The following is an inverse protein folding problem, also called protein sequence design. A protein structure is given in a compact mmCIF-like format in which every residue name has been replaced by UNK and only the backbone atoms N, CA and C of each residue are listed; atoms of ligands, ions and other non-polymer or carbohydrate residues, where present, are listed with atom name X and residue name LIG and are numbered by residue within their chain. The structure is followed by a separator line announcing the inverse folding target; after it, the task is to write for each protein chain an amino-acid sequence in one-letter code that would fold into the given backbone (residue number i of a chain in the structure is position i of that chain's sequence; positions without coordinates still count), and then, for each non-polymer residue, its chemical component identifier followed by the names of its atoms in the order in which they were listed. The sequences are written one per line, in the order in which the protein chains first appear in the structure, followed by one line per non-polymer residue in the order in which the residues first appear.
data_IF_157353012392
#
_entry.id   IF_157353012392
#
_cell.length_a   1.000
_cell.length_b   1.000
_cell.length_c   1.000
_cell.angle_alpha   90.00
_cell.angle_beta   90.00
_cell.angle_gamma   90.00
#
_symmetry.space_group_name_H-M   'P 1'
#
loop_
_entity.id
_entity.type
_entity.pdbx_description
1 polymer ?
#
# COMPACT_ATOMS: atom_id res chain seq x y z
N UNK A 1 -12.52 -11.20 8.77
CA UNK A 1 -12.07 -9.87 9.62
C UNK A 1 -10.85 -9.79 10.40
N UNK A 2 -9.69 -10.57 10.12
CA UNK A 2 -8.61 -10.35 11.33
C UNK A 2 -7.18 -10.01 10.09
N UNK A 3 -7.63 -8.83 9.56
CA UNK A 3 -6.38 -8.04 9.35
C UNK A 3 -6.41 -6.50 8.75
N UNK A 4 -6.62 -5.64 9.94
CA UNK A 4 -6.96 -4.05 10.34
C UNK A 4 -5.24 -3.93 9.67
N UNK A 5 -5.13 -3.61 8.73
CA UNK A 5 -3.91 -2.92 7.68
C UNK A 5 -3.78 -1.67 8.78
N UNK A 6 -3.34 -1.11 9.77
CA UNK A 6 -2.51 -0.29 10.39
C UNK A 6 -1.47 0.25 9.73
N UNK A 7 -1.82 1.50 8.94
CA UNK A 7 -0.41 1.90 8.23
C UNK A 7 0.08 2.32 9.58
N UNK A 8 1.65 1.93 9.41
CA UNK A 8 2.89 2.46 9.15
C UNK A 8 3.39 2.19 10.74
N UNK A 9 2.77 1.46 11.71
CA UNK A 9 3.27 0.57 13.37
C UNK A 9 4.14 -0.57 13.28
N UNK A 10 4.96 -0.85 12.29
CA UNK A 10 6.00 -2.09 12.12
C UNK A 10 7.40 -1.53 12.04
N UNK A 11 7.75 -0.76 13.80
CA UNK A 11 9.21 -1.09 13.79
C UNK A 11 9.33 -2.33 14.74
N UNK A 12 9.28 -3.55 14.07
CA UNK A 12 10.22 -4.28 14.89
C UNK A 12 11.26 -5.04 13.56
N UNK A 13 12.02 -4.25 13.66
CA UNK A 13 13.29 -4.46 12.85
C UNK A 13 14.07 -5.57 14.34
N UNK A 14 13.98 -7.39 13.90
CA UNK A 14 14.57 -8.38 14.89
C UNK A 14 16.14 -7.76 14.78
N UNK A 15 16.85 -7.11 15.82
CA UNK A 15 17.91 -7.14 16.50
C UNK A 15 18.99 -8.06 15.91
N UNK A 16 18.35 -9.03 15.27
CA UNK A 16 19.73 -10.29 15.43
C UNK A 16 19.50 -10.85 14.13
N UNK A 17 19.28 -10.90 13.41
CA UNK A 17 19.61 -11.68 12.24
C UNK A 17 20.22 -11.07 11.08
N UNK A 18 19.10 -9.56 10.80
CA UNK A 18 19.37 -8.57 9.56
C UNK A 18 18.56 -9.55 8.50
N UNK A 19 17.77 -10.65 8.52
CA UNK A 19 16.77 -11.25 7.45
C UNK A 19 15.78 -10.18 7.60
N UNK A 20 14.91 -9.69 6.59
CA UNK A 20 14.27 -9.36 6.40
C UNK A 20 12.83 -10.28 6.85
N UNK A 21 12.12 -10.02 8.09
CA UNK A 21 10.45 -11.00 7.79
C UNK A 21 9.87 -11.00 6.95
N UNK A 22 9.72 -12.20 6.32
CA UNK A 22 9.16 -12.66 5.32
C UNK A 22 7.33 -11.93 5.52
N UNK A 23 7.45 -10.67 4.29
CA UNK A 23 6.20 -9.86 4.28
C UNK A 23 5.52 -10.38 3.01
N UNK A 24 4.33 -10.74 3.01
CA UNK A 24 3.78 -11.05 1.86
C UNK A 24 3.65 -9.90 1.23
N UNK A 25 4.05 -10.57 -0.45
CA UNK A 25 3.69 -8.95 -1.49
C UNK A 25 5.07 -8.08 -1.66
N UNK A 26 6.19 -8.80 -0.35
CA UNK A 26 7.42 -8.35 -0.86
C UNK A 26 8.55 -9.20 -1.54
N UNK A 27 8.89 -9.21 -2.66
CA UNK A 27 10.04 -10.19 -3.46
C UNK A 27 11.44 -9.36 -3.33
N UNK A 28 12.15 -9.74 -2.77
CA UNK A 28 13.38 -8.80 -2.29
C UNK A 28 14.41 -10.04 -3.57
N UNK A 29 14.90 -9.92 -4.16
CA UNK A 29 16.43 -10.15 -4.92
C UNK A 29 17.51 -9.83 -3.92
N UNK A 30 18.93 -10.13 -4.58
CA UNK A 30 20.05 -8.89 -4.24
C UNK A 30 20.54 -7.65 -4.65
N UNK A 31 19.55 -7.30 -5.21
CA UNK A 31 19.57 -5.81 -5.80
C UNK A 31 18.41 -5.12 -5.84
N UNK A 32 17.38 -6.06 -5.49
CA UNK A 32 15.90 -5.15 -5.82
C UNK A 32 15.22 -6.19 -4.89
N UNK A 33 13.73 -4.97 -4.20
CA UNK A 33 13.02 -5.21 -3.47
C UNK A 33 11.95 -4.63 -4.51
N UNK A 34 10.70 -5.54 -4.78
CA UNK A 34 9.38 -5.20 -5.16
C UNK A 34 8.19 -5.40 -4.05
N UNK A 35 8.11 -3.79 -4.17
CA UNK A 35 7.11 -3.60 -3.13
C UNK A 35 5.74 -3.71 -3.67
N UNK A 36 5.12 -4.37 -4.74
CA UNK A 36 4.15 -4.34 -5.57
C UNK A 36 2.87 -4.14 -5.25
N UNK A 37 2.85 -5.84 -4.63
CA UNK A 37 1.70 -6.60 -4.03
C UNK A 37 1.70 -6.13 -2.40
N UNK A 38 2.67 -5.29 -1.75
CA UNK A 38 2.45 -4.65 -0.70
C UNK A 38 1.63 -3.12 -0.63
N UNK A 39 2.17 -2.36 -1.94
CA UNK A 39 1.25 -1.66 -2.03
C UNK A 39 0.03 -1.26 -2.71
N UNK A 40 -0.56 -2.43 -3.07
CA UNK A 40 -1.61 -2.64 -3.75
C UNK A 40 -2.25 -3.13 -2.46
N UNK A 41 -1.90 -4.13 -1.77
CA UNK A 41 -2.54 -4.35 -0.30
C UNK A 41 -3.14 -2.99 0.85
N UNK A 42 -1.98 -2.39 0.98
CA UNK A 42 -2.26 -0.87 1.38
C UNK A 42 -3.27 0.07 0.51
N UNK A 43 -3.24 0.40 -0.68
CA UNK A 43 -4.16 1.10 -1.04
C UNK A 43 -5.60 0.47 -0.74
N UNK A 44 -5.94 -0.80 -1.28
CA UNK A 44 -6.62 -1.53 -1.54
C UNK A 44 -7.51 -1.50 0.05
N UNK A 45 -6.78 -1.85 1.12
CA UNK A 45 -7.31 -1.51 2.03
C UNK A 45 -7.28 -0.61 3.19
N UNK A 46 -6.55 0.87 2.69
CA UNK A 46 -7.25 2.12 3.01
C UNK A 46 -8.42 2.48 1.77
N UNK A 47 -9.31 2.04 0.82
CA UNK A 47 -9.68 2.07 0.36
C UNK A 47 -10.97 1.60 1.43
N UNK A 48 -10.93 -0.27 1.37
CA UNK A 48 -12.21 -0.33 2.23
C UNK A 48 -12.51 0.19 3.59
N UNK A 49 -10.79 0.39 4.70
CA UNK A 49 -11.29 1.02 5.83
C UNK A 49 -12.29 2.81 5.70
N UNK A 50 -11.20 3.36 4.33
CA UNK A 50 -12.47 4.68 4.80
C UNK A 50 -13.86 4.54 4.21
N UNK A 51 -14.39 3.29 3.04
CA UNK A 51 -15.44 2.93 2.86
C UNK A 51 -16.47 2.88 3.98
N UNK A 52 -15.60 1.96 5.05
CA UNK A 52 -16.65 1.52 5.91
C UNK A 52 -16.38 2.08 6.78
N UNK A 53 -16.05 3.48 7.00
CA UNK A 53 -15.74 4.64 8.35
C UNK A 53 -16.73 5.34 7.65
N UNK A 54 -17.47 5.86 5.95
CA UNK A 54 -18.31 6.43 5.31
C UNK A 54 -19.51 5.53 5.64
N UNK A 55 -19.47 4.25 5.45
CA UNK A 55 -20.73 3.59 5.54
C UNK A 55 -21.21 3.36 6.87
N UNK A 56 -20.77 3.28 7.98
CA UNK A 56 -20.84 3.57 9.26
C UNK A 56 -21.57 4.92 9.54
N UNK A 57 -21.25 5.87 8.77
CA UNK A 57 -21.84 7.44 9.48
C UNK A 57 -23.34 7.27 8.31
N UNK A 58 -23.50 6.60 7.86
CA UNK A 58 -24.95 6.03 6.69
C UNK A 58 -25.41 5.33 7.65
N UNK A 59 -25.20 4.48 9.03
CA UNK A 59 -26.08 3.99 9.53
C UNK A 59 -25.44 2.48 9.49
N UNK A 60 -24.62 1.69 8.76
CA UNK A 60 -24.23 0.34 8.64
C UNK A 60 -23.39 0.27 9.88
N UNK A 61 -23.43 -1.04 10.58
CA UNK A 61 -23.67 -2.20 9.90
C UNK A 61 -25.16 -2.03 10.17
N UNK A 62 -25.94 -1.03 11.33
CA UNK A 62 -27.28 -1.55 11.70
C UNK A 62 -28.21 -1.59 10.82
N UNK A 63 -28.39 -0.87 9.88
CA UNK A 63 -28.96 -0.41 8.55
C UNK A 63 -29.03 -1.02 7.45
N UNK A 64 -29.43 -1.79 6.63
CA UNK A 64 -29.07 -2.74 5.53
C UNK A 64 -29.06 -1.55 4.23
N UNK A 65 -27.57 -1.26 3.79
CA UNK A 65 -27.77 -0.42 2.60
C UNK A 65 -27.59 -0.31 1.17
N UNK A 66 -28.01 -0.07 0.02
CA UNK A 66 -28.59 -0.83 -1.14
C UNK A 66 -26.97 -0.93 -1.76
N UNK A 67 -26.90 -2.12 -2.37
CA UNK A 67 -25.70 -2.19 -3.34
C UNK A 67 -25.25 -0.96 -3.97
N UNK A 68 -26.07 -0.27 -4.40
CA UNK A 68 -25.86 1.34 -4.88
C UNK A 68 -25.03 2.46 -4.26
N UNK A 69 -25.64 2.42 -2.71
CA UNK A 69 -25.24 3.07 -1.96
C UNK A 69 -23.39 2.90 -1.71
N UNK A 70 -23.23 1.27 -1.44
CA UNK A 70 -22.50 0.68 -1.18
C UNK A 70 -20.91 1.19 -2.11
N UNK A 71 -21.69 0.81 -3.62
CA UNK A 71 -20.64 1.06 -5.03
C UNK A 71 -20.32 2.36 -4.92
N UNK A 72 -21.22 3.44 -4.56
CA UNK A 72 -20.72 4.83 -5.12
C UNK A 72 -20.09 5.31 -3.79
N UNK A 73 -19.97 5.16 -3.06
CA UNK A 73 -19.22 5.69 -1.93
C UNK A 73 -17.51 4.62 -1.79
N UNK A 74 -16.90 3.37 -2.59
CA UNK A 74 -16.31 2.95 -2.65
C UNK A 74 -16.02 3.30 -3.88
N UNK A 75 -16.16 3.76 -4.98
CA UNK A 75 -15.35 4.35 -5.90
C UNK A 75 -15.02 5.72 -5.56
N UNK A 76 -16.05 6.45 -5.05
CA UNK A 76 -15.88 7.93 -4.34
C UNK A 76 -14.76 8.11 -3.57
N UNK A 77 -14.21 6.79 -2.35
CA UNK A 77 -13.07 6.92 -1.24
C UNK A 77 -12.07 6.30 -2.70
N UNK A 78 -11.94 5.59 -3.38
CA UNK A 78 -11.02 4.97 -4.39
C UNK A 78 -10.37 6.45 -5.24
N UNK A 79 -11.65 7.42 -5.75
CA UNK A 79 -10.77 8.33 -6.39
C UNK A 79 -10.14 9.52 -5.09
N UNK A 80 -10.63 9.47 -4.39
CA UNK A 80 -9.25 10.05 -3.01
C UNK A 80 -8.11 9.40 -2.92
N UNK A 81 -8.62 8.39 -2.51
CA UNK A 81 -7.22 7.14 -2.21
C UNK A 81 -6.23 7.80 -3.60
N UNK A 82 -6.80 7.47 -4.95
CA UNK A 82 -6.08 7.49 -5.49
C UNK A 82 -4.88 8.82 -6.03
N UNK A 83 -5.95 9.90 -4.93
CA UNK A 83 -5.22 11.27 -5.78
C UNK A 83 -4.12 11.69 -4.48
N UNK A 84 -4.43 10.70 -2.93
CA UNK A 84 -3.48 11.10 -2.05
C UNK A 84 -2.46 9.97 -2.63
N UNK A 85 -2.29 8.64 -2.96
CA UNK A 85 -1.40 8.50 -3.43
C UNK A 85 -0.88 9.08 -4.55
N UNK A 86 -1.54 9.52 -5.54
CA UNK A 86 -0.46 10.17 -6.54
C UNK A 86 0.22 11.46 -6.22
N UNK A 87 -0.63 12.17 -5.26
CA UNK A 87 0.63 13.28 -4.61
C UNK A 87 1.72 12.89 -3.66
N UNK A 88 1.47 11.59 -2.83
CA UNK A 88 2.63 10.77 -2.09
C UNK A 88 3.64 10.63 -3.05
N UNK A 89 3.49 10.34 -4.53
CA UNK A 89 4.06 9.60 -4.80
C UNK A 89 5.07 10.76 -6.02
N UNK A 90 4.39 11.78 -6.39
CA UNK A 90 4.86 13.27 -6.67
C UNK A 90 6.17 13.69 -5.47
N UNK A 91 5.73 13.87 -4.65
CA UNK A 91 6.44 14.35 -3.69
C UNK A 91 8.07 12.80 -3.04
N UNK A 92 7.69 12.09 -3.31
CA UNK A 92 8.62 11.24 -3.36
C UNK A 92 9.29 11.22 -4.64
N UNK A 93 9.24 11.63 -5.70
CA UNK A 93 9.93 11.45 -6.54
C UNK A 93 11.25 12.79 -6.67
N UNK A 94 10.21 14.33 -6.04
CA UNK A 94 10.65 14.84 -5.61
C UNK A 94 12.01 14.94 -4.81
N UNK A 95 11.67 14.31 -3.63
CA UNK A 95 12.96 13.99 -2.98
C UNK A 95 13.78 13.32 -3.63
N UNK A 96 13.83 12.12 -4.08
CA UNK A 96 14.30 11.32 -4.69
C UNK A 96 15.64 12.11 -5.62
N UNK A 97 14.66 12.98 -6.47
CA UNK A 97 15.59 14.05 -7.63
C UNK A 97 16.56 14.40 -7.19
N UNK A 98 15.92 15.18 -5.39
CA UNK A 98 17.09 16.02 -4.50
C UNK A 98 17.69 15.59 -4.51
N UNK A 99 17.93 14.09 -3.65
CA UNK A 99 18.94 13.27 -2.97
C UNK A 99 19.73 13.15 -4.24
N UNK A 100 19.38 12.44 -5.28
CA UNK A 100 19.95 12.20 -6.23
C UNK A 100 21.32 13.30 -6.45
N UNK A 101 20.71 14.25 -7.03
CA UNK A 101 21.21 15.59 -7.28
C UNK A 101 22.38 15.96 -6.15
N UNK A 102 22.09 16.26 -4.76
CA UNK A 102 22.94 16.24 -3.79
C UNK A 102 24.28 15.29 -3.62
N UNK A 103 23.71 13.69 -3.78
CA UNK A 103 24.64 12.92 -3.43
C UNK A 103 25.73 12.86 -4.85
N UNK A 104 25.10 13.27 -5.68
CA UNK A 104 25.86 12.59 -7.01
C UNK A 104 26.59 13.80 -7.89
N UNK A 105 26.13 15.40 -7.83
CA UNK A 105 26.46 16.71 -8.43
C UNK A 105 28.22 16.22 -8.56
N UNK A 106 28.51 17.35 -9.36
CA UNK A 106 29.94 17.17 -9.83
C UNK A 106 31.21 17.68 -8.88
N UNK A 107 30.69 18.49 -7.68
CA UNK A 107 31.74 18.85 -6.58
C UNK A 107 31.89 18.13 -5.18
N UNK A 108 30.76 16.87 -5.10
CA UNK A 108 31.02 16.23 -4.00
C UNK A 108 32.43 16.29 -2.96
N UNK A 109 32.78 16.16 -2.40
CA UNK A 109 34.05 16.13 -1.65
C UNK A 109 34.22 14.77 -1.26
N UNK A 110 33.20 13.95 -1.20
CA UNK A 110 33.35 12.04 -0.79
C UNK A 110 33.51 11.52 -2.07
N UNK A 111 33.14 12.37 -3.55
CA UNK A 111 33.07 11.69 -4.78
C UNK A 111 34.85 11.27 -5.08
N UNK A 112 35.45 11.85 -4.35
CA UNK A 112 37.19 12.07 -4.59
C UNK A 112 37.94 10.94 -4.09
N UNK A 113 37.32 9.76 -3.26
CA UNK A 113 37.64 9.17 -1.84
C UNK A 113 37.12 8.02 -1.80
N UNK A 114 38.08 7.20 -2.20
CA UNK A 114 37.44 5.66 -2.50
C UNK A 114 36.76 4.85 -1.44
N UNK A 115 37.50 5.46 -0.18
CA UNK A 115 36.42 5.12 1.07
C UNK A 115 34.94 4.83 0.61
N UNK A 116 34.27 5.70 0.05
CA UNK A 116 33.28 5.97 0.21
C UNK A 116 31.96 5.22 -1.47
N UNK A 117 32.92 4.40 -1.85
CA UNK A 117 32.52 3.90 -3.01
C UNK A 117 31.46 2.98 -2.56
N UNK A 118 31.31 1.88 -1.36
CA UNK A 118 30.46 1.23 -1.18
C UNK A 118 29.29 2.24 -0.44
N UNK A 119 29.22 3.52 -0.14
CA UNK A 119 28.16 3.77 0.38
C UNK A 119 27.88 4.59 -1.08
N UNK A 120 28.55 4.64 -1.76
CA UNK A 120 27.77 5.40 -3.19
C UNK A 120 26.94 4.56 -3.85
N UNK A 121 27.84 3.54 -3.91
CA UNK A 121 26.96 1.92 -4.60
C UNK A 121 25.61 1.68 -3.65
N UNK A 122 25.57 1.80 -2.58
CA UNK A 122 24.17 1.52 -1.88
C UNK A 122 22.97 3.00 -1.99
N UNK A 123 23.88 3.89 -2.04
CA UNK A 123 22.88 5.53 -2.46
C UNK A 123 22.37 4.54 -3.96
N UNK A 124 23.09 4.74 -4.81
CA UNK A 124 22.56 3.82 -6.17
C UNK A 124 21.57 2.88 -6.05
N UNK A 125 21.77 1.74 -5.12
CA UNK A 125 20.55 0.86 -5.23
C UNK A 125 19.40 1.48 -4.63
N UNK A 126 19.53 2.17 -3.56
CA UNK A 126 18.78 2.78 -2.88
C UNK A 126 17.94 3.22 -4.02
N UNK A 127 18.49 4.39 -4.23
CA UNK A 127 17.65 5.15 -5.54
C UNK A 127 16.83 4.48 -6.84
N UNK A 128 17.98 3.07 -6.83
CA UNK A 128 17.42 2.57 -8.04
C UNK A 128 15.91 1.84 -7.55
N UNK A 129 15.76 1.31 -6.17
CA UNK A 129 14.70 0.56 -5.56
C UNK A 129 13.59 1.82 -5.73
N UNK A 130 13.66 2.69 -5.02
CA UNK A 130 12.67 3.99 -5.00
C UNK A 130 12.34 4.02 -6.45
N UNK A 131 13.05 4.11 -7.85
CA UNK A 131 12.43 4.44 -9.26
C UNK A 131 11.78 3.43 -9.29
N UNK A 132 12.04 2.42 -9.28
CA UNK A 132 11.81 0.73 -9.44
C UNK A 132 9.92 0.70 -9.13
N UNK A 133 10.00 1.20 -7.66
CA UNK A 133 8.80 0.77 -6.98
C UNK A 133 7.54 2.51 -7.03
N UNK A 134 8.11 3.54 -7.16
CA UNK A 134 7.11 4.77 -7.22
C UNK A 134 7.38 5.97 -8.53
N UNK A 135 8.41 5.24 -9.47
CA UNK A 135 8.49 5.79 -10.36
C UNK A 135 7.32 5.71 -11.10
N UNK A 136 7.13 7.14 -12.42
CA UNK A 136 6.28 6.89 -13.18
C UNK A 136 5.70 5.79 -14.17
N UNK A 137 6.43 4.63 -14.17
CA UNK A 137 6.36 3.21 -14.87
C UNK A 137 6.24 2.24 -13.83
N UNK A 138 6.06 2.74 -12.31
CA UNK A 138 6.67 1.49 -11.33
C UNK A 138 5.48 0.16 -11.31
N UNK A 139 5.63 -0.86 -10.90
CA UNK A 139 5.19 -1.95 -11.21
C UNK A 139 3.46 -1.43 -9.73
N UNK A 140 3.82 -1.13 -8.56
CA UNK A 140 3.41 -0.73 -8.18
C UNK A 140 1.87 0.42 -8.19
N UNK A 141 1.98 1.03 -9.54
CA UNK A 141 0.88 2.21 -9.51
C UNK A 141 0.29 1.22 -10.85
N UNK A 142 0.81 0.76 -12.01
CA UNK A 142 0.01 -0.23 -12.68
C UNK A 142 -0.69 -1.58 -12.21
N UNK A 143 -0.27 -1.85 -11.27
CA UNK A 143 -1.08 -2.90 -10.49
C UNK A 143 -2.58 -2.09 -10.08
N UNK A 144 -2.20 -0.69 -9.67
CA UNK A 144 -3.80 -0.07 -9.16
C UNK A 144 -4.52 0.53 -10.15
N UNK A 145 -3.75 0.96 -11.00
CA UNK A 145 -4.48 1.70 -12.07
C UNK A 145 -5.36 0.35 -13.59
N UNK A 146 -4.42 -0.69 -13.08
CA UNK A 146 -5.03 -1.98 -14.08
C UNK A 146 -6.82 -1.88 -13.60
N UNK A 147 -7.10 -1.83 -14.77
CA UNK A 147 -8.70 -1.65 -14.79
C UNK A 147 -9.53 -3.63 -14.24
N UNK A 148 -8.78 -4.49 -14.66
CA UNK A 148 -9.00 -5.80 -14.56
C UNK A 148 -8.83 -6.15 -12.86
N UNK A 149 -7.99 -5.70 -12.60
CA UNK A 149 -7.53 -5.60 -10.79
C UNK A 149 -8.24 -4.93 -9.93
N UNK A 150 -8.68 -3.92 -10.50
CA UNK A 150 -9.78 -2.74 -9.65
C UNK A 150 -11.04 -3.48 -10.05
N UNK A 151 -12.01 -3.65 -10.92
CA UNK A 151 -12.93 -4.51 -10.92
C UNK A 151 -13.16 -5.96 -10.05
N UNK A 152 -11.87 -6.32 -10.17
CA UNK A 152 -11.49 -7.87 -9.13
C UNK A 152 -11.86 -7.19 -7.76
N UNK A 153 -11.12 -6.34 -7.44
CA UNK A 153 -10.97 -5.98 -6.17
C UNK A 153 -12.05 -5.16 -5.69
N UNK A 154 -13.09 -4.67 -6.46
CA UNK A 154 -14.12 -3.81 -6.20
C UNK A 154 -15.45 -4.94 -5.88
N UNK A 155 -15.41 -5.93 -6.90
CA UNK A 155 -16.65 -6.89 -6.64
C UNK A 155 -16.14 -7.55 -5.25
N UNK A 156 -15.05 -8.07 -4.62
CA UNK A 156 -14.46 -8.66 -3.90
C UNK A 156 -15.65 -7.48 -2.35
N UNK A 157 -14.84 -6.67 -2.63
CA UNK A 157 -15.16 -5.55 -1.45
C UNK A 157 -16.62 -5.25 -1.18
N UNK A 158 -17.36 -4.94 -2.25
CA UNK A 158 -18.85 -4.82 -2.11
C UNK A 158 -19.70 -5.52 -1.52
N UNK A 159 -19.20 -7.35 -2.28
CA UNK A 159 -19.81 -8.83 -1.74
C UNK A 159 -19.20 -8.64 -0.33
N UNK A 160 -18.33 -8.45 0.36
CA UNK A 160 -17.78 -8.54 2.02
C UNK A 160 -18.82 -7.68 2.32
N UNK A 161 -18.45 -6.19 1.97
CA UNK A 161 -19.76 -5.59 2.52
C UNK A 161 -21.33 -6.00 2.64
N UNK A 162 -21.36 -6.58 1.85
CA UNK A 162 -22.78 -7.26 1.56
C UNK A 162 -23.44 -7.95 2.38
N UNK A 163 -22.57 -9.26 2.26
CA UNK A 163 -22.92 -10.27 3.37
C UNK A 163 -22.39 -10.16 4.78
N UNK A 164 -21.93 -8.91 5.15
CA UNK A 164 -21.37 -8.65 6.82
C UNK A 164 -21.97 -9.34 7.75
N UNK A 165 -23.10 -8.61 7.41
CA UNK A 165 -24.36 -8.61 8.47
C UNK A 165 -25.10 -10.24 8.76
N UNK A 166 -25.37 -10.68 7.35
CA UNK A 166 -25.71 -12.28 7.23
C UNK A 166 -24.34 -13.29 8.14
N UNK A 167 -23.10 -12.94 7.34
CA UNK A 167 -21.82 -13.57 8.09
C UNK A 167 -21.47 -13.34 9.64
N UNK A 168 -22.03 -11.93 9.94
CA UNK A 168 -22.28 -11.57 11.87
C UNK A 168 -23.09 -12.26 12.46
N UNK A 169 -24.90 -12.58 11.86
CA UNK A 169 -25.75 -13.69 11.94
C UNK A 169 -25.41 -15.14 12.68
N UNK A 170 -24.61 -15.59 11.50
CA UNK A 170 -24.37 -16.88 11.06
C UNK A 170 -23.50 -17.35 12.46
N UNK A 171 -22.11 -16.41 12.63
CA UNK A 171 -21.17 -16.31 13.64
C UNK A 171 -21.59 -16.40 15.35
N UNK A 172 -22.87 -15.72 14.88
CA UNK A 172 -23.31 -15.76 16.50
C UNK A 172 -24.55 -16.91 17.18
N UNK A 173 -24.84 -17.52 15.92
CA UNK A 173 -25.67 -18.75 15.75
C UNK A 173 -24.91 -20.04 16.38
N UNK A 174 -23.47 -20.58 15.36
CA UNK A 174 -22.56 -20.77 15.80
C UNK A 174 -21.99 -20.76 17.33
N UNK A 175 -21.46 -19.63 17.52
CA UNK A 175 -21.07 -19.37 18.72
C UNK A 175 -21.82 -19.81 20.02
N UNK A 176 -23.34 -19.45 19.83
CA UNK A 176 -24.02 -19.79 20.93
C UNK A 176 -24.68 -20.84 20.96
N UNK A 177 -24.24 -22.10 19.95
CA UNK A 177 -24.51 -23.21 20.37
C UNK A 177 -23.05 -23.98 20.52
N UNK A 178 -22.10 -23.41 21.00
CA UNK A 178 -21.26 -24.34 21.67
C UNK A 178 -21.06 -23.97 23.01
#
# INVERSE_FOLDING_TARGET
FVSANLPMLHKRTVEQSGESEFRPGIESDVDRVDLSGEFERQFFGDVMLFTIERLVEMGFPQQKLSSEVIKQTLESVEDEMRQRYAQTQREIMEKSRRLHALFFGSDSWWSRNSWFELAEENFRRFLHNIDSNFGEDSSSFQCIDSQQNREQRHAGMIEAIRTYADDRHAWKQTLAES
#
